data_IF_180981332702
#
_entry.id   IF_180981332702
#
_cell.length_a   1.000
_cell.length_b   1.000
_cell.length_c   1.000
_cell.angle_alpha   90.00
_cell.angle_beta   90.00
_cell.angle_gamma   90.00
#
_symmetry.space_group_name_H-M   'P 1'
#
loop_
_entity.id
_entity.type
_entity.pdbx_description
1 polymer ?
#
# COMPACT_ATOMS: atom_id res chain seq x y z
N UNK A 1 -55.06 25.10 -16.43
CA UNK A 1 -54.18 26.62 -16.93
C UNK A 1 -52.63 25.06 -16.53
N UNK A 2 -52.14 24.89 -17.92
CA UNK A 2 -51.16 24.07 -18.04
C UNK A 2 -49.40 24.69 -18.04
N UNK A 3 -48.81 24.20 -17.15
CA UNK A 3 -47.15 25.29 -16.91
C UNK A 3 -46.94 25.41 -18.29
N UNK A 4 -46.19 26.32 -18.71
CA UNK A 4 -45.46 26.44 -19.72
C UNK A 4 -43.96 26.20 -19.53
N UNK A 5 -43.99 25.08 -20.39
CA UNK A 5 -42.77 24.24 -20.43
C UNK A 5 -41.31 25.30 -20.73
N UNK A 6 -40.81 25.90 -20.23
CA UNK A 6 -39.33 26.48 -20.22
C UNK A 6 -38.83 25.78 -20.72
N UNK A 7 -37.94 25.92 -22.12
CA UNK A 7 -37.07 25.31 -22.54
C UNK A 7 -35.90 25.39 -21.63
N UNK A 8 -34.70 24.98 -21.43
CA UNK A 8 -33.52 25.36 -20.77
C UNK A 8 -33.03 25.61 -22.14
N UNK A 9 -32.45 27.08 -21.77
CA UNK A 9 -31.77 27.79 -22.94
C UNK A 9 -30.67 27.49 -23.00
N UNK A 10 -29.85 26.10 -23.38
CA UNK A 10 -28.45 25.15 -23.32
C UNK A 10 -27.97 26.20 -24.34
N UNK A 11 -26.99 26.97 -24.26
CA UNK A 11 -26.50 27.22 -25.38
C UNK A 11 -25.71 26.23 -26.52
N UNK A 12 -26.46 26.71 -27.72
CA UNK A 12 -26.35 25.79 -28.84
C UNK A 12 -24.96 25.81 -29.22
N UNK A 13 -23.86 24.70 -29.20
CA UNK A 13 -22.62 24.77 -29.35
C UNK A 13 -22.64 25.05 -31.23
N UNK A 14 -22.24 26.35 -31.13
CA UNK A 14 -21.19 26.93 -32.42
C UNK A 14 -20.08 26.51 -32.53
N UNK A 15 -19.69 25.56 -33.56
CA UNK A 15 -18.87 24.88 -33.71
C UNK A 15 -17.84 26.13 -34.85
N UNK A 16 -17.71 27.41 -34.20
CA UNK A 16 -16.27 27.85 -34.81
C UNK A 16 -15.39 26.98 -34.95
N UNK A 17 -15.55 26.83 -36.62
CA UNK A 17 -13.79 26.08 -36.92
C UNK A 17 -13.21 27.60 -36.03
N UNK A 18 -11.89 26.88 -35.01
CA UNK A 18 -11.13 27.84 -34.72
C UNK A 18 -10.26 28.48 -36.06
N UNK A 19 -10.06 29.85 -36.00
CA UNK A 19 -9.81 30.03 -37.52
C UNK A 19 -8.45 29.96 -37.81
N UNK A 20 -7.85 29.28 -37.02
CA UNK A 20 -6.57 28.61 -37.29
C UNK A 20 -6.74 27.54 -37.67
N UNK A 21 -7.19 27.51 -39.16
CA UNK A 21 -7.81 25.97 -39.72
C UNK A 21 -7.32 24.95 -39.21
N UNK A 22 -7.83 23.76 -38.84
CA UNK A 22 -7.71 22.67 -38.26
C UNK A 22 -6.52 22.01 -39.31
N UNK A 23 -5.19 22.17 -38.71
CA UNK A 23 -4.01 21.17 -39.67
C UNK A 23 -4.21 19.86 -39.85
N UNK A 24 -4.09 19.42 -41.22
CA UNK A 24 -4.27 17.58 -41.36
C UNK A 24 -2.90 17.30 -41.22
N UNK A 25 -2.49 16.51 -39.85
CA UNK A 25 -1.35 15.72 -39.57
C UNK A 25 -1.41 14.62 -39.75
N UNK A 26 -0.01 13.84 -39.47
CA UNK A 26 -0.33 12.77 -39.11
C UNK A 26 -0.94 12.04 -38.27
N UNK A 27 -1.81 11.02 -38.25
CA UNK A 27 -3.18 10.46 -36.91
C UNK A 27 -3.37 11.45 -36.71
N UNK A 28 -4.14 12.72 -37.26
CA UNK A 28 -5.06 14.27 -37.02
C UNK A 28 -6.72 13.68 -36.78
N UNK A 29 -6.97 12.19 -37.26
CA UNK A 29 -8.30 11.46 -37.10
C UNK A 29 -8.20 10.39 -36.13
N UNK A 30 -7.00 10.22 -35.27
CA UNK A 30 -6.53 9.21 -34.11
C UNK A 30 -7.53 9.26 -33.18
N UNK A 31 -8.15 8.47 -32.56
CA UNK A 31 -8.86 8.82 -31.52
C UNK A 31 -8.14 8.07 -30.17
N UNK A 32 -6.96 7.76 -30.53
CA UNK A 32 -5.78 6.82 -29.48
C UNK A 32 -4.54 7.61 -29.47
N UNK A 33 -3.95 7.95 -28.35
CA UNK A 33 -2.66 8.28 -28.05
C UNK A 33 -1.55 7.24 -29.35
N UNK A 34 -0.64 7.75 -29.77
CA UNK A 34 0.26 7.34 -30.91
C UNK A 34 1.75 7.59 -30.19
N UNK A 35 2.09 7.49 -29.05
CA UNK A 35 3.12 8.07 -28.25
C UNK A 35 3.38 6.46 -27.40
N UNK A 36 2.62 5.49 -27.47
CA UNK A 36 3.26 4.58 -26.89
C UNK A 36 2.24 3.36 -27.36
N UNK A 37 2.64 2.11 -27.12
CA UNK A 37 2.13 0.76 -27.58
C UNK A 37 1.94 0.48 -26.45
N UNK A 38 0.18 -0.05 -26.43
CA UNK A 38 -0.27 -0.63 -25.48
C UNK A 38 -0.16 -2.22 -24.47
N UNK A 39 -0.09 -2.52 -23.39
CA UNK A 39 -0.11 -3.60 -22.98
C UNK A 39 -0.96 -4.46 -23.75
N UNK A 40 -2.17 -4.17 -23.91
CA UNK A 40 -3.29 -5.12 -24.42
C UNK A 40 -3.97 -4.67 -26.15
N UNK A 41 -4.25 -5.46 -26.67
CA UNK A 41 -5.12 -5.00 -27.59
C UNK A 41 -5.46 -3.44 -27.58
N UNK A 42 -5.63 -2.91 -26.95
CA UNK A 42 -6.52 -2.19 -26.50
C UNK A 42 -5.82 -1.25 -25.21
N UNK A 43 -5.33 0.31 -25.53
CA UNK A 43 -5.25 1.00 -24.33
C UNK A 43 -6.36 1.10 -22.95
N UNK A 44 -6.00 1.07 -22.37
CA UNK A 44 -7.00 0.78 -20.66
C UNK A 44 -6.76 2.70 -20.46
N UNK A 45 -7.72 2.89 -19.76
CA UNK A 45 -7.78 4.14 -19.14
C UNK A 45 -6.60 4.68 -18.43
N UNK A 46 -6.15 3.39 -17.51
CA UNK A 46 -4.72 3.65 -16.52
C UNK A 46 -3.58 3.87 -17.85
N UNK A 47 -3.30 3.24 -18.25
CA UNK A 47 -2.08 3.64 -19.56
C UNK A 47 -2.46 4.68 -20.18
N UNK A 48 -3.30 5.68 -20.93
CA UNK A 48 -3.90 6.83 -21.12
C UNK A 48 -3.39 7.33 -20.17
N UNK A 49 -3.53 7.30 -18.82
CA UNK A 49 -3.63 9.07 -17.80
C UNK A 49 -2.37 8.37 -16.89
N UNK A 50 -1.22 7.77 -17.27
CA UNK A 50 -0.17 7.66 -16.63
C UNK A 50 0.59 7.37 -17.39
N UNK A 51 1.22 6.91 -18.46
CA UNK A 51 2.13 6.71 -19.66
C UNK A 51 2.80 8.15 -19.57
N UNK A 52 3.80 8.03 -19.58
CA UNK A 52 4.66 9.34 -19.97
C UNK A 52 4.15 11.29 -19.64
N UNK A 53 3.57 10.50 -18.85
CA UNK A 53 3.03 12.10 -17.91
C UNK A 53 4.05 13.03 -17.20
N UNK A 54 4.86 11.75 -16.63
CA UNK A 54 6.12 12.57 -16.03
C UNK A 54 6.95 12.99 -17.47
N UNK A 55 7.65 14.14 -17.54
CA UNK A 55 8.81 14.29 -18.99
C UNK A 55 9.88 13.82 -18.51
N UNK A 56 9.80 12.46 -19.03
CA UNK A 56 11.49 11.68 -18.87
C UNK A 56 12.33 12.26 -20.23
N UNK A 57 13.63 12.91 -19.69
CA UNK A 57 13.86 13.71 -20.50
C UNK A 57 14.47 12.43 -22.18
N UNK A 58 14.66 11.65 -21.46
CA UNK A 58 15.48 10.32 -22.08
C UNK A 58 14.24 9.71 -23.66
N UNK A 59 13.45 10.12 -23.19
CA UNK A 59 12.46 9.68 -24.26
C UNK A 59 11.59 11.38 -24.94
N UNK A 60 11.76 12.41 -24.41
CA UNK A 60 11.08 13.35 -25.04
C UNK A 60 11.68 14.66 -24.89
N UNK A 61 12.77 15.00 -24.47
CA UNK A 61 13.81 16.09 -24.35
C UNK A 61 15.06 16.18 -24.77
N UNK A 62 15.52 17.11 -25.54
CA UNK A 62 16.69 17.03 -25.88
C UNK A 62 17.63 17.74 -25.13
N UNK A 63 17.39 18.41 -23.91
CA UNK A 63 18.42 19.23 -22.62
C UNK A 63 18.50 18.77 -21.59
N UNK A 64 18.04 17.29 -21.00
CA UNK A 64 17.86 16.67 -19.74
C UNK A 64 16.84 17.52 -18.86
N UNK A 65 16.80 17.57 -17.91
CA UNK A 65 16.19 18.22 -16.80
C UNK A 65 16.60 20.04 -16.58
N UNK A 66 15.76 20.77 -17.06
CA UNK A 66 16.02 22.39 -16.82
C UNK A 66 16.15 22.90 -15.49
N UNK A 67 15.84 21.99 -14.34
CA UNK A 67 15.99 22.46 -13.05
C UNK A 67 16.44 21.51 -12.03
N UNK A 68 17.98 21.73 -11.35
CA UNK A 68 18.44 20.80 -10.46
C UNK A 68 18.59 21.36 -9.04
N UNK A 69 18.59 20.10 -8.19
CA UNK A 69 19.37 20.33 -7.07
C UNK A 69 20.47 21.18 -6.51
N UNK A 70 20.95 21.64 -5.68
CA UNK A 70 22.30 22.40 -5.17
C UNK A 70 23.47 21.59 -5.35
N UNK A 71 23.32 20.40 -5.16
CA UNK A 71 24.09 19.55 -5.63
C UNK A 71 24.39 19.03 -6.83
N UNK A 72 23.87 19.41 -7.43
CA UNK A 72 23.38 19.30 -9.20
C UNK A 72 22.55 17.73 -9.91
N UNK A 73 21.92 17.31 -8.74
CA UNK A 73 21.31 16.43 -9.10
C UNK A 73 20.18 17.08 -9.34
N UNK A 74 19.48 16.44 -10.75
CA UNK A 74 18.43 17.12 -11.77
C UNK A 74 17.29 15.94 -11.29
N UNK A 75 16.03 16.27 -11.36
CA UNK A 75 14.59 15.45 -11.99
C UNK A 75 14.39 14.35 -10.77
N UNK A 76 14.50 12.66 -11.40
CA UNK A 76 14.51 11.39 -11.02
C UNK A 76 15.97 11.02 -11.41
N UNK A 77 16.68 11.37 -10.36
CA UNK A 77 17.89 10.47 -11.39
C UNK A 77 17.91 8.86 -10.86
N UNK A 78 18.11 8.36 -11.56
CA UNK A 78 17.88 6.76 -11.50
C UNK A 78 18.92 5.82 -10.79
N UNK A 79 20.24 6.66 -10.06
CA UNK A 79 20.88 5.95 -9.68
C UNK A 79 20.56 5.98 -7.87
N UNK A 80 19.49 6.71 -7.19
CA UNK A 80 18.74 6.99 -6.34
C UNK A 80 18.04 5.06 -5.95
N UNK A 81 18.36 4.87 -6.77
CA UNK A 81 17.85 2.90 -6.67
C UNK A 81 19.68 2.29 -6.99
N UNK A 82 19.89 0.93 -6.35
CA UNK A 82 20.64 0.18 -6.68
C UNK A 82 20.21 -1.06 -7.80
N UNK A 83 18.94 -0.85 -8.18
CA UNK A 83 18.29 -1.36 -8.91
C UNK A 83 18.24 -0.68 -10.32
N UNK A 84 18.62 -1.45 -11.47
CA UNK A 84 18.53 -1.04 -12.59
C UNK A 84 17.53 -1.54 -13.53
N UNK A 85 17.15 -0.91 -14.61
CA UNK A 85 16.03 -1.30 -15.69
C UNK A 85 16.67 -0.76 -17.40
N UNK A 86 16.25 -2.14 -17.84
CA UNK A 86 16.58 -1.37 -19.55
C UNK A 86 15.53 -0.58 -19.73
N UNK A 87 14.18 -0.94 -19.23
CA UNK A 87 12.90 0.57 -19.70
C UNK A 87 12.35 0.13 -18.78
N UNK A 88 12.69 1.10 -17.36
CA UNK A 88 11.33 1.73 -16.24
C UNK A 88 10.23 1.74 -16.60
N UNK A 89 9.95 2.28 -17.60
CA UNK A 89 8.63 2.62 -18.51
C UNK A 89 7.93 1.49 -18.47
N UNK A 90 8.14 0.26 -18.75
CA UNK A 90 7.88 -0.96 -18.90
C UNK A 90 6.92 -1.53 -17.99
N UNK A 91 6.57 -0.83 -16.85
CA UNK A 91 6.00 -1.33 -15.52
C UNK A 91 4.48 -0.72 -15.48
N UNK A 92 3.66 -1.33 -15.49
CA UNK A 92 1.90 -1.04 -15.33
C UNK A 92 1.80 -1.54 -14.07
N UNK A 93 1.14 -1.44 -13.50
CA UNK A 93 0.72 -1.64 -12.06
C UNK A 93 -0.84 -2.48 -12.36
N UNK A 94 -0.59 -3.97 -12.23
CA UNK A 94 -1.59 -4.86 -12.70
C UNK A 94 -3.26 -4.59 -12.01
N UNK A 95 -3.09 -3.66 -11.23
CA UNK A 95 -4.12 -3.08 -10.24
C UNK A 95 -5.17 -2.14 -10.98
N UNK A 96 -4.20 -1.06 -11.86
CA UNK A 96 -4.67 -0.53 -12.81
C UNK A 96 -5.75 1.22 -12.07
N UNK A 97 -4.91 1.44 -10.61
CA UNK A 97 -5.55 2.25 -10.48
C UNK A 97 -4.80 3.38 -10.68
N UNK A 98 -5.88 4.99 -10.81
CA UNK A 98 -5.77 6.24 -11.01
C UNK A 98 -6.46 7.31 -10.76
N UNK A 99 -6.08 8.17 -10.59
CA UNK A 99 -7.06 9.59 -9.66
C UNK A 99 -8.25 9.00 -9.40
N UNK A 100 -9.11 8.87 -10.60
CA UNK A 100 -10.47 8.86 -10.01
C UNK A 100 -11.13 7.17 -9.39
N UNK A 101 -10.37 6.20 -9.44
CA UNK A 101 -10.42 5.03 -9.45
C UNK A 101 -10.31 5.22 -7.73
N UNK A 102 -9.11 5.87 -7.65
CA UNK A 102 -8.36 5.86 -5.82
C UNK A 102 -9.99 6.16 -5.37
N UNK A 103 -10.37 7.43 -5.45
CA UNK A 103 -11.31 8.78 -5.30
C UNK A 103 -12.48 7.17 -4.62
N UNK A 104 -13.19 6.88 -5.99
CA UNK A 104 -14.08 5.82 -5.54
C UNK A 104 -14.02 4.25 -5.09
N UNK A 105 -12.91 3.87 -4.81
CA UNK A 105 -12.78 2.64 -4.18
C UNK A 105 -12.34 2.80 -2.65
N UNK A 106 -11.44 4.23 -2.62
CA UNK A 106 -11.59 4.23 -0.85
C UNK A 106 -12.83 5.18 -0.53
N UNK A 107 -14.04 5.75 -1.01
CA UNK A 107 -15.32 6.07 -0.65
C UNK A 107 -16.04 5.04 -0.59
N UNK A 108 -15.34 3.91 -1.76
CA UNK A 108 -16.29 2.92 -0.84
C UNK A 108 -15.98 2.19 0.41
N UNK A 109 -14.71 1.75 0.24
CA UNK A 109 -13.95 1.37 1.43
C UNK A 109 -14.48 2.15 3.13
N UNK A 110 -14.46 3.47 2.90
CA UNK A 110 -14.83 4.30 4.17
C UNK A 110 -16.33 3.77 4.36
N UNK A 111 -17.18 4.15 3.17
CA UNK A 111 -18.30 4.07 3.51
C UNK A 111 -19.06 2.63 4.66
N UNK A 112 -18.45 1.61 3.97
CA UNK A 112 -18.01 0.19 4.37
C UNK A 112 -17.99 0.02 5.58
N UNK A 113 -16.63 1.00 5.95
CA UNK A 113 -16.27 0.60 7.96
C UNK A 113 -17.51 1.51 8.39
N UNK A 114 -17.61 2.46 8.07
CA UNK A 114 -18.38 3.36 9.00
C UNK A 114 -19.90 2.59 8.99
N UNK A 115 -20.61 2.53 8.20
CA UNK A 115 -21.63 1.59 8.35
C UNK A 115 -21.15 0.05 9.14
N UNK A 116 -20.46 -0.44 8.92
CA UNK A 116 -20.09 -1.50 9.75
C UNK A 116 -19.74 -1.04 11.49
N UNK A 117 -19.33 -0.15 12.17
CA UNK A 117 -19.25 0.76 12.76
C UNK A 117 -20.39 1.00 13.44
N UNK A 118 -21.74 1.87 12.72
CA UNK A 118 -22.57 1.91 13.39
C UNK A 118 -23.29 0.61 13.79
N UNK A 119 -23.29 -0.73 12.88
CA UNK A 119 -24.06 -1.73 13.12
C UNK A 119 -23.78 -2.08 14.34
N UNK A 120 -22.39 -2.21 14.67
CA UNK A 120 -21.72 -2.34 15.53
C UNK A 120 -22.43 -1.86 17.10
N UNK A 121 -22.95 -0.44 16.97
CA UNK A 121 -23.22 0.47 17.95
C UNK A 121 -24.75 0.03 18.36
N UNK A 122 -25.54 -0.32 16.78
CA UNK A 122 -26.99 -0.55 16.87
C UNK A 122 -27.23 -2.18 17.32
N UNK A 123 -26.43 -2.93 17.35
CA UNK A 123 -25.97 -3.98 18.08
C UNK A 123 -25.44 -4.28 19.31
N UNK A 124 -25.29 -3.04 19.99
CA UNK A 124 -24.42 -3.06 21.24
C UNK A 124 -23.44 -3.89 21.27
N UNK A 125 -22.93 -4.62 20.27
CA UNK A 125 -21.23 -4.81 20.37
C UNK A 125 -20.39 -5.03 21.20
N UNK A 126 -20.35 -3.63 21.49
CA UNK A 126 -18.97 -2.86 21.99
C UNK A 126 -19.19 -3.46 23.45
N UNK A 127 -20.25 -3.19 23.98
CA UNK A 127 -20.71 -3.62 25.30
C UNK A 127 -20.25 -5.00 25.72
N UNK A 128 -21.59 -6.48 24.92
CA UNK A 128 -21.13 -7.43 24.76
C UNK A 128 -19.52 -7.64 24.21
N UNK A 129 -18.33 -7.32 23.88
CA UNK A 129 -16.79 -7.94 24.04
C UNK A 129 -16.23 -8.47 25.15
N UNK A 130 -15.40 -9.45 24.71
CA UNK A 130 -14.92 -10.17 25.55
C UNK A 130 -14.04 -8.64 26.61
N UNK A 131 -13.75 -8.77 27.62
CA UNK A 131 -12.87 -7.78 28.51
C UNK A 131 -11.56 -7.90 28.00
N UNK A 132 -11.73 -9.36 27.73
CA UNK A 132 -9.91 -9.60 27.81
C UNK A 132 -9.79 -8.91 26.47
N UNK A 133 -10.26 -9.39 25.31
CA UNK A 133 -10.56 -8.66 23.39
C UNK A 133 -10.11 -6.99 23.93
N UNK A 134 -11.26 -6.59 24.38
CA UNK A 134 -11.21 -5.02 24.32
C UNK A 134 -9.48 -4.70 25.11
N UNK A 135 -9.14 -5.22 25.46
CA UNK A 135 -7.78 -5.25 26.45
C UNK A 135 -6.58 -4.80 25.31
N UNK A 136 -6.64 -6.22 24.58
CA UNK A 136 -6.22 -6.38 23.70
C UNK A 136 -6.05 -5.27 22.16
N UNK A 137 -7.60 -4.94 21.95
CA UNK A 137 -7.94 -3.76 20.92
C UNK A 137 -7.49 -2.20 21.37
N UNK A 138 -7.45 -2.23 22.04
CA UNK A 138 -7.00 -0.93 23.02
C UNK A 138 -5.64 -0.76 22.83
N UNK A 139 -4.52 -2.03 22.93
CA UNK A 139 -2.91 -1.67 22.86
C UNK A 139 -2.46 -2.42 21.64
N UNK A 140 -3.17 -3.10 21.02
CA UNK A 140 -2.15 -3.70 19.95
C UNK A 140 -3.17 -3.38 19.03
N UNK A 141 -4.14 -3.64 18.85
CA UNK A 141 -4.92 -3.16 17.27
C UNK A 141 -4.93 -1.52 17.16
N UNK A 142 -4.71 -1.24 17.96
CA UNK A 142 -4.88 0.33 17.77
C UNK A 142 -3.03 1.15 17.38
N UNK A 143 -2.22 0.03 18.50
CA UNK A 143 -0.86 0.38 18.38
C UNK A 143 -0.31 0.15 16.32
N UNK A 144 -1.59 -0.58 15.81
CA UNK A 144 -0.76 -0.68 14.30
C UNK A 144 -1.13 0.50 13.89
N UNK A 145 -1.82 1.20 14.05
CA UNK A 145 -2.29 2.56 13.52
C UNK A 145 -0.83 3.43 13.13
N UNK A 146 0.14 3.22 14.39
CA UNK A 146 0.94 4.24 14.28
C UNK A 146 2.41 3.72 13.28
N UNK A 147 2.16 2.39 13.00
CA UNK A 147 3.00 1.35 11.92
C UNK A 147 2.52 1.76 10.98
N UNK A 148 1.13 1.85 10.11
CA UNK A 148 0.69 2.02 9.19
C UNK A 148 1.08 3.60 8.80
N UNK A 149 0.62 4.84 10.04
CA UNK A 149 0.98 5.91 9.44
C UNK A 149 2.80 5.90 9.14
N UNK A 150 3.49 5.20 9.91
CA UNK A 150 4.96 5.13 9.83
C UNK A 150 5.09 4.89 8.49
N UNK A 151 4.79 3.93 7.98
CA UNK A 151 5.20 3.27 6.52
C UNK A 151 4.28 4.27 5.61
N UNK A 152 3.43 4.55 5.80
CA UNK A 152 2.82 5.55 5.07
C UNK A 152 3.30 6.84 4.44
N UNK A 153 3.83 7.61 5.58
CA UNK A 153 4.40 9.03 5.88
C UNK A 153 5.71 8.77 5.09
N UNK A 154 6.86 7.96 6.30
CA UNK A 154 8.16 7.46 5.75
C UNK A 154 8.78 6.88 5.27
N UNK A 155 7.93 5.72 4.48
CA UNK A 155 8.18 5.00 3.43
C UNK A 155 7.54 5.02 2.20
N UNK A 156 6.66 5.34 2.11
CA UNK A 156 5.84 5.38 0.43
C UNK A 156 6.00 6.71 -0.23
N UNK A 157 5.36 7.86 0.97
CA UNK A 157 5.80 9.10 0.49
C UNK A 157 7.01 9.70 0.09
N UNK A 158 8.10 9.22 0.59
CA UNK A 158 9.50 9.43 -0.04
C UNK A 158 9.75 8.36 -1.07
N UNK A 159 9.53 7.59 -1.26
CA UNK A 159 9.76 6.47 -1.90
C UNK A 159 8.84 6.77 -3.73
N UNK A 160 7.65 7.09 -3.42
CA UNK A 160 7.00 7.88 -4.55
C UNK A 160 7.74 9.49 -5.32
N UNK A 161 8.16 9.68 -4.64
CA UNK A 161 8.83 11.37 -4.97
C UNK A 161 10.09 10.51 -5.81
N UNK A 162 10.34 9.77 -5.29
CA UNK A 162 12.03 9.04 -5.56
C UNK A 162 12.15 8.10 -7.28
N UNK A 163 10.82 7.41 -7.39
CA UNK A 163 11.02 6.74 -8.18
C UNK A 163 11.08 7.25 -9.60
N UNK A 164 11.78 6.48 -10.62
CA UNK A 164 11.55 6.89 -12.00
C UNK A 164 10.35 7.22 -13.01
N UNK A 165 9.20 6.66 -12.63
CA UNK A 165 8.20 7.00 -13.69
C UNK A 165 7.10 7.21 -12.98
N UNK A 166 6.39 8.09 -13.31
CA UNK A 166 4.74 7.95 -13.02
C UNK A 166 3.92 6.67 -12.61
N UNK A 167 4.13 5.79 -13.66
CA UNK A 167 3.26 4.49 -13.18
C UNK A 167 4.11 3.98 -12.09
N UNK A 168 5.17 3.87 -11.70
CA UNK A 168 5.40 3.73 -10.06
C UNK A 168 5.45 4.40 -9.31
N UNK A 169 5.70 5.65 -9.78
CA UNK A 169 5.17 6.69 -8.49
C UNK A 169 3.71 6.85 -8.09
N UNK A 170 3.13 6.48 -9.54
CA UNK A 170 1.31 6.76 -8.54
C UNK A 170 1.07 4.97 -8.01
N UNK A 171 1.42 3.93 -8.31
CA UNK A 171 1.32 2.86 -7.97
C UNK A 171 1.89 3.02 -6.32
N UNK A 172 3.18 3.04 -5.83
CA UNK A 172 3.29 3.75 -4.68
C UNK A 172 2.50 4.52 -3.97
N UNK A 173 1.86 5.72 -4.90
CA UNK A 173 1.28 7.04 -4.23
C UNK A 173 0.01 6.22 -3.85
N UNK A 174 -0.87 5.52 -4.67
CA UNK A 174 -1.82 5.13 -3.91
C UNK A 174 -2.01 4.22 -2.68
N UNK A 175 -0.39 3.58 -2.49
CA UNK A 175 -0.20 2.34 -1.25
C UNK A 175 0.22 3.50 -0.21
N UNK A 176 0.61 4.71 -0.31
CA UNK A 176 1.18 5.77 0.81
C UNK A 176 -0.42 6.26 1.08
N UNK A 177 -1.73 6.68 0.46
CA UNK A 177 -3.04 6.76 0.61
C UNK A 177 -3.57 5.90 1.44
N UNK A 178 -3.24 4.74 1.05
CA UNK A 178 -4.02 3.33 1.54
C UNK A 178 -3.33 3.37 3.03
N UNK A 179 -2.51 3.33 3.43
CA UNK A 179 -1.56 3.17 4.65
C UNK A 179 -1.86 4.61 5.57
N UNK A 180 -2.37 5.44 5.33
CA UNK A 180 -2.67 6.40 6.01
C UNK A 180 -3.97 6.54 6.42
N UNK A 181 -4.86 6.27 5.48
CA UNK A 181 -6.21 5.77 5.43
C UNK A 181 -6.52 4.57 6.50
N UNK A 182 -5.77 3.77 6.63
CA UNK A 182 -6.24 2.46 7.48
C UNK A 182 -6.09 2.95 8.47
N UNK A 183 -4.70 3.75 8.90
CA UNK A 183 -4.31 4.75 10.05
C UNK A 183 -5.48 5.14 10.71
N UNK A 184 -5.91 6.06 10.00
CA UNK A 184 -7.05 7.20 10.58
C UNK A 184 -8.39 6.27 10.38
N UNK A 185 -8.60 5.11 9.83
CA UNK A 185 -9.91 4.10 10.26
C UNK A 185 -9.50 3.88 11.82
N UNK A 186 -8.75 3.19 11.96
CA UNK A 186 -8.29 2.81 13.11
C UNK A 186 -8.24 3.79 14.33
N UNK A 187 -8.13 5.02 14.36
CA UNK A 187 -7.73 5.89 14.98
C UNK A 187 -9.22 6.29 15.30
N UNK A 188 -10.15 6.84 14.66
CA UNK A 188 -11.77 6.97 13.97
C UNK A 188 -12.20 5.55 14.68
N UNK A 189 -12.13 4.76 14.78
CA UNK A 189 -12.63 3.30 15.46
C UNK A 189 -12.27 3.35 17.01
N UNK A 190 -11.21 3.55 16.86
CA UNK A 190 -10.64 3.94 19.11
C UNK A 190 -11.71 4.50 19.29
N UNK A 191 -11.87 6.25 18.79
CA UNK A 191 -12.83 7.03 19.24
C UNK A 191 -14.51 6.78 19.18
N UNK A 192 -14.69 5.89 18.49
CA UNK A 192 -16.04 5.10 18.58
C UNK A 192 -16.24 4.14 19.52
N UNK A 193 -14.94 3.60 20.21
CA UNK A 193 -15.37 2.87 21.18
C UNK A 193 -15.29 3.51 22.23
N UNK A 194 -13.79 4.79 22.55
CA UNK A 194 -14.48 5.12 23.69
C UNK A 194 -15.41 5.75 24.32
N UNK A 195 -16.52 6.39 23.32
CA UNK A 195 -17.58 6.75 23.26
C UNK A 195 -18.83 5.39 24.03
N UNK A 196 -18.64 4.30 23.67
CA UNK A 196 -19.50 3.34 23.72
C UNK A 196 -19.06 2.39 24.86
N UNK A 197 -17.42 2.18 25.17
CA UNK A 197 -17.46 1.78 26.46
C UNK A 197 -16.70 2.13 27.45
N UNK A 198 -17.64 1.96 28.83
CA UNK A 198 -17.37 2.54 29.69
C UNK A 198 -15.91 2.42 30.55
N UNK A 199 -14.89 3.20 30.85
CA UNK A 199 -13.62 3.20 31.43
C UNK A 199 -12.54 2.61 29.96
N UNK A 200 -13.06 2.92 28.84
CA UNK A 200 -11.84 2.46 27.74
C UNK A 200 -10.68 2.77 27.63
N UNK A 201 -9.67 2.19 27.66
CA UNK A 201 -8.44 2.57 27.77
C UNK A 201 -7.83 3.36 26.44
N UNK A 202 -8.26 4.18 25.85
CA UNK A 202 -7.97 4.92 24.47
C UNK A 202 -7.22 5.43 24.25
N UNK A 203 -6.35 5.69 24.80
CA UNK A 203 -4.42 6.17 24.86
C UNK A 203 -3.73 5.29 25.15
N UNK A 204 -4.16 3.79 25.68
CA UNK A 204 -3.42 2.80 25.94
C UNK A 204 -2.20 2.34 24.47
N UNK A 205 -2.83 2.46 23.55
CA UNK A 205 -2.14 2.27 22.16
C UNK A 205 -0.44 3.02 22.12
N UNK A 206 -0.70 4.28 22.95
CA UNK A 206 0.80 5.20 22.54
C UNK A 206 1.73 4.74 23.07
N UNK A 207 1.71 4.65 24.84
CA UNK A 207 2.58 3.62 25.63
C UNK A 207 2.61 2.01 25.27
N UNK A 208 1.84 1.51 24.41
CA UNK A 208 1.78 0.46 23.74
C UNK A 208 2.88 0.25 22.73
N UNK A 209 3.23 1.14 21.75
CA UNK A 209 4.01 1.61 20.99
C UNK A 209 5.46 1.60 21.30
N UNK A 210 5.56 2.70 22.22
CA UNK A 210 6.37 3.27 22.69
C UNK A 210 6.68 2.72 23.66
N UNK A 211 6.46 1.92 24.07
CA UNK A 211 7.30 1.21 25.63
C UNK A 211 7.04 -0.34 25.95
N UNK A 212 6.43 -1.24 25.43
CA UNK A 212 5.65 -2.04 25.48
C UNK A 212 7.33 -3.17 24.79
N UNK A 213 8.23 -4.17 25.11
CA UNK A 213 8.78 -4.87 25.09
C UNK A 213 8.18 -5.41 24.09
N UNK A 214 7.11 -6.13 24.16
CA UNK A 214 6.57 -6.90 22.43
C UNK A 214 6.43 -6.11 21.04
N UNK A 215 6.27 -5.06 21.66
CA UNK A 215 6.71 -3.95 20.00
C UNK A 215 7.61 -3.16 19.49
N UNK A 216 8.88 -3.08 20.42
CA UNK A 216 10.15 -2.70 20.39
C UNK A 216 10.84 -2.96 19.35
N UNK A 217 10.93 -4.46 18.88
CA UNK A 217 11.51 -5.33 17.55
C UNK A 217 10.81 -4.63 16.47
N UNK A 218 9.35 -4.35 16.46
CA UNK A 218 8.74 -4.31 15.48
C UNK A 218 8.77 -2.77 14.88
N UNK A 219 9.01 -1.89 15.99
CA UNK A 219 8.89 -0.21 16.10
C UNK A 219 10.33 -0.42 15.51
N UNK A 220 11.54 -0.76 16.03
CA UNK A 220 12.85 -0.79 15.69
C UNK A 220 12.83 -1.02 13.62
N UNK A 221 12.27 -2.47 13.43
CA UNK A 221 12.28 -2.32 11.83
C UNK A 221 11.30 -1.53 11.45
N UNK A 222 10.25 -0.72 11.90
CA UNK A 222 9.81 0.14 10.95
C UNK A 222 10.14 1.52 10.84
N UNK A 223 10.63 1.68 11.87
CA UNK A 223 12.00 2.98 12.32
C UNK A 223 13.25 3.08 10.73
N UNK A 224 14.09 1.84 10.86
CA UNK A 224 14.69 1.24 10.34
C UNK A 224 14.10 1.53 8.80
N UNK A 225 12.89 1.06 8.01
CA UNK A 225 12.50 1.04 7.04
C UNK A 225 12.59 2.87 6.78
N UNK A 226 12.23 3.51 7.33
CA UNK A 226 12.08 5.14 6.91
C UNK A 226 13.45 5.10 7.20
N UNK A 227 14.69 5.18 7.53
CA UNK A 227 15.75 5.60 7.15
C UNK A 227 16.82 4.97 5.79
N UNK A 228 15.70 4.48 5.28
CA UNK A 228 16.28 3.89 3.83
C UNK A 228 16.11 4.91 2.75
N UNK A 229 17.72 5.37 2.53
CA UNK A 229 17.51 6.21 1.39
C UNK A 229 16.74 5.36 -0.60
N UNK A 230 17.36 4.34 -0.38
CA UNK A 230 16.82 3.58 -1.98
C UNK A 230 15.48 3.39 -1.95
N UNK A 231 14.90 3.72 -2.66
CA UNK A 231 13.10 4.22 -2.53
C UNK A 231 12.70 2.80 -2.87
N UNK A 232 13.98 2.16 -3.75
CA UNK A 232 13.16 0.56 -3.96
C UNK A 232 13.68 -0.66 -3.28
N UNK A 233 14.87 -0.15 -2.30
CA UNK A 233 14.99 -1.01 -0.99
C UNK A 233 14.02 -0.65 -0.22
N UNK A 234 13.51 0.57 0.37
CA UNK A 234 12.67 0.52 1.02
C UNK A 234 10.98 -0.07 1.23
N UNK A 235 10.85 0.04 -0.44
CA UNK A 235 9.39 -0.36 -1.20
C UNK A 235 9.89 -1.95 -1.09
N UNK A 236 10.78 -2.44 -1.63
CA UNK A 236 10.73 -4.31 -1.43
C UNK A 236 10.97 -4.66 0.47
N UNK A 237 11.33 -4.10 1.18
CA UNK A 237 11.91 -4.57 2.32
C UNK A 237 10.16 -4.40 3.57
N UNK A 238 9.27 -3.65 3.04
CA UNK A 238 8.59 -3.01 3.23
C UNK A 238 7.01 -4.10 2.83
N UNK A 239 7.41 -4.32 1.36
CA UNK A 239 6.28 -5.04 0.40
C UNK A 239 6.17 -6.98 0.36
N UNK A 240 7.72 -7.15 0.02
CA UNK A 240 8.14 -7.99 0.14
C UNK A 240 8.84 -9.51 1.03
N UNK A 241 9.05 -8.64 2.32
CA UNK A 241 9.54 -9.06 3.67
C UNK A 241 8.56 -8.46 4.83
N UNK A 242 8.71 -7.33 4.90
CA UNK A 242 7.59 -6.98 6.22
C UNK A 242 6.20 -7.29 5.89
N UNK A 243 5.55 -7.11 4.93
CA UNK A 243 3.76 -7.22 4.92
C UNK A 243 3.47 -8.69 5.01
N UNK A 244 4.01 -9.57 4.51
CA UNK A 244 4.06 -11.05 4.42
C UNK A 244 4.04 -11.58 6.06
N UNK A 245 5.27 -11.15 6.55
CA UNK A 245 6.00 -11.94 8.34
C UNK A 245 5.12 -11.18 9.35
N UNK A 246 5.58 -10.11 9.26
CA UNK A 246 4.43 -9.06 10.51
C UNK A 246 3.35 -8.11 10.18
N UNK A 247 3.15 -7.80 8.87
CA UNK A 247 2.04 -7.68 8.59
C UNK A 247 0.75 -8.41 8.35
N UNK A 248 0.61 -9.23 7.14
CA UNK A 248 -0.22 -10.09 7.62
C UNK A 248 -0.29 -11.31 8.27
N UNK A 249 0.71 -11.30 9.15
CA UNK A 249 0.79 -12.48 10.45
C UNK A 249 -0.44 -11.69 11.46
N UNK A 250 -0.32 -10.38 11.58
CA UNK A 250 -0.85 -9.85 12.55
C UNK A 250 -2.01 -9.52 12.53
N UNK A 251 -2.71 -9.08 11.11
CA UNK A 251 -3.81 -8.42 10.57
C UNK A 251 -4.51 -10.20 10.41
N UNK A 252 -4.29 -10.60 9.75
CA UNK A 252 -5.25 -12.17 9.10
C UNK A 252 -4.34 -13.31 10.04
N UNK A 253 -3.33 -13.66 10.34
CA UNK A 253 -3.08 -14.43 10.73
C UNK A 253 -3.87 -14.15 12.82
N UNK A 254 -3.69 -13.03 13.15
CA UNK A 254 -4.53 -13.01 14.63
C UNK A 254 -5.37 -12.33 14.63
N UNK A 255 -5.51 -10.94 13.92
CA UNK A 255 -7.01 -10.47 14.92
C UNK A 255 -7.94 -11.00 13.74
N UNK A 256 -8.04 -10.75 12.65
CA UNK A 256 -9.33 -11.26 11.99
C UNK A 256 -9.54 -12.86 12.25
N UNK A 257 -8.76 -13.83 12.76
CA UNK A 257 -9.08 -15.43 13.25
C UNK A 257 -9.64 -15.33 14.43
N UNK A 258 -9.25 -14.45 15.59
CA UNK A 258 -9.18 -14.17 16.92
C UNK A 258 -11.32 -13.57 17.00
N UNK A 259 -10.88 -12.35 16.58
CA UNK A 259 -12.48 -11.54 16.69
C UNK A 259 -13.81 -12.12 17.32
N UNK A 260 -13.94 -13.04 16.38
CA UNK A 260 -15.07 -13.41 16.49
C UNK A 260 -16.22 -14.14 17.58
N UNK A 261 -15.03 -14.89 18.15
CA UNK A 261 -14.82 -15.31 19.22
C UNK A 261 -15.23 -14.54 20.72
N UNK A 262 -14.76 -13.52 20.15
CA UNK A 262 -14.90 -12.24 21.30
C UNK A 262 -15.94 -11.65 20.95
N UNK A 263 -16.87 -11.93 20.68
CA UNK A 263 -18.12 -10.96 20.03
C UNK A 263 -18.13 -9.81 19.29
N UNK A 264 -17.01 -9.74 19.00
CA UNK A 264 -16.17 -8.65 17.62
C UNK A 264 -16.27 -9.06 16.08
N UNK A 265 -17.41 -8.54 15.55
CA UNK A 265 -17.40 -8.21 14.35
C UNK A 265 -16.74 -7.18 13.68
N UNK A 266 -16.51 -6.27 14.39
CA UNK A 266 -16.52 -5.04 13.45
C UNK A 266 -14.49 -4.78 13.36
N UNK A 267 -13.80 -5.00 13.97
CA UNK A 267 -12.80 -5.11 14.44
C UNK A 267 -12.02 -5.92 13.58
N UNK A 268 -12.14 -7.25 12.81
CA UNK A 268 -11.84 -8.12 11.47
C UNK A 268 -12.51 -6.98 10.65
N UNK A 269 -13.60 -6.90 10.31
CA UNK A 269 -13.73 -5.92 9.16
C UNK A 269 -12.71 -5.11 8.61
N UNK A 270 -12.70 -3.62 9.72
CA UNK A 270 -11.28 -2.94 9.65
C UNK A 270 -9.98 -3.66 9.20
N UNK A 271 -9.73 -4.53 9.79
CA UNK A 271 -8.72 -4.84 9.65
C UNK A 271 -8.22 -5.76 8.01
N UNK A 272 -10.03 -6.32 7.68
CA UNK A 272 -9.81 -6.93 6.55
C UNK A 272 -9.37 -5.92 5.30
N UNK A 273 -10.27 -4.36 5.61
CA UNK A 273 -10.07 -3.52 4.53
C UNK A 273 -7.99 -3.07 4.35
N UNK A 274 -7.10 -3.26 5.59
CA UNK A 274 -6.43 -2.90 5.54
C UNK A 274 -5.51 -3.98 4.81
N UNK A 275 -6.23 -4.99 5.04
CA UNK A 275 -5.28 -6.41 4.03
C UNK A 275 -5.81 -6.57 2.39
N UNK A 276 -6.80 -6.09 2.53
CA UNK A 276 -7.03 -5.86 0.71
C UNK A 276 -6.21 -5.00 0.30
N UNK A 277 -5.62 -4.17 0.70
CA UNK A 277 -4.71 -2.83 0.44
C UNK A 277 -3.51 -3.51 0.38
N UNK A 278 -3.32 -3.89 1.45
CA UNK A 278 -1.70 -4.66 1.79
C UNK A 278 -1.55 -5.59 0.57
N UNK A 279 -2.77 -6.75 0.36
CA UNK A 279 -2.86 -7.51 -1.02
C UNK A 279 -2.56 -7.05 -2.05
N UNK A 280 -3.23 -5.63 -2.44
CA UNK A 280 -3.41 -4.78 -3.53
C UNK A 280 -1.84 -3.94 -3.50
N UNK A 281 -0.92 -3.45 -2.89
CA UNK A 281 0.12 -3.29 -2.95
C UNK A 281 0.85 -4.51 -3.46
N UNK A 282 0.98 -5.23 -3.03
CA UNK A 282 2.04 -6.25 -3.00
C UNK A 282 1.50 -7.06 -4.69
N UNK A 283 0.34 -7.31 -4.76
CA UNK A 283 0.39 -7.59 -6.63
C UNK A 283 1.20 -6.55 -7.46
N UNK A 284 1.06 -5.09 -7.13
CA UNK A 284 2.16 -4.35 -7.63
C UNK A 284 3.63 -4.32 -7.47
N UNK A 285 3.75 -4.42 -6.41
CA UNK A 285 5.60 -4.87 -6.11
C UNK A 285 6.36 -6.43 -7.10
N UNK A 286 4.87 -7.46 -6.85
CA UNK A 286 5.40 -8.75 -7.34
C UNK A 286 5.74 -8.40 -9.19
N UNK A 287 4.72 -7.15 -9.39
CA UNK A 287 5.10 -7.14 -10.87
C UNK A 287 6.21 -6.53 -11.36
N UNK A 288 6.33 -5.01 -10.37
CA UNK A 288 7.94 -4.71 -10.64
C UNK A 288 9.27 -5.29 -10.28
N UNK A 289 9.06 -6.10 -8.73
CA UNK A 289 10.39 -6.80 -8.64
C UNK A 289 10.85 -7.85 -9.69
N UNK A 290 9.57 -8.68 -10.15
CA UNK A 290 9.32 -9.69 -11.32
C UNK A 290 10.14 -9.00 -12.70
N UNK A 291 9.87 -8.14 -13.06
CA UNK A 291 10.30 -7.44 -14.07
C UNK A 291 11.76 -7.04 -14.25
N UNK A 292 12.03 -6.54 -12.59
CA UNK A 292 13.69 -5.91 -12.53
C UNK A 292 14.51 -7.52 -12.50
N UNK A 293 14.02 -8.66 -12.10
CA UNK A 293 14.61 -9.79 -11.89
C UNK A 293 14.95 -10.43 -13.51
N UNK A 294 13.64 -10.32 -14.03
CA UNK A 294 13.81 -11.17 -15.49
C UNK A 294 14.23 -9.83 -16.50
N UNK A 295 14.97 -8.92 -15.85
CA UNK A 295 15.31 -7.72 -17.24
C UNK A 295 16.73 -8.08 -17.93
N UNK A 296 16.65 -7.84 -19.16
CA UNK A 296 17.33 -9.00 -19.93
C UNK A 296 19.23 -8.02 -20.01
N UNK A 297 19.38 -7.14 -19.40
CA UNK A 297 20.59 -6.56 -19.14
C UNK A 297 21.01 -6.51 -17.46
N UNK A 298 20.19 -6.52 -17.02
CA UNK A 298 20.02 -6.16 -15.66
C UNK A 298 19.73 -6.99 -14.16
N UNK A 299 19.03 -8.05 -14.84
CA UNK A 299 18.25 -9.13 -14.21
C UNK A 299 19.37 -9.59 -13.22
N UNK A 300 20.31 -10.08 -13.62
CA UNK A 300 21.48 -11.40 -12.76
C UNK A 300 21.82 -10.80 -11.92
N UNK A 301 22.17 -8.85 -11.66
CA UNK A 301 22.50 -7.81 -10.60
C UNK A 301 21.74 -7.42 -9.65
N UNK A 302 20.27 -7.33 -10.48
CA UNK A 302 18.96 -6.87 -9.73
C UNK A 302 18.89 -8.27 -8.45
N UNK A 303 18.52 -9.57 -9.02
CA UNK A 303 18.40 -10.41 -8.00
C UNK A 303 19.11 -10.79 -7.12
N UNK A 304 21.05 -10.72 -7.79
CA UNK A 304 21.71 -10.77 -6.54
C UNK A 304 21.76 -8.96 -5.62
N UNK A 305 21.27 -7.71 -5.96
CA UNK A 305 21.02 -7.17 -5.05
C UNK A 305 19.70 -7.37 -3.84
N UNK A 306 18.44 -7.78 -4.76
CA UNK A 306 17.01 -8.31 -3.98
C UNK A 306 17.60 -9.03 -2.39
N UNK A 307 18.55 -10.07 -3.10
CA UNK A 307 18.92 -11.28 -2.42
C UNK A 307 20.08 -10.47 -0.81
N UNK A 308 20.68 -10.11 -1.30
CA UNK A 308 21.33 -9.18 -0.40
C UNK A 308 20.04 -8.09 0.46
N UNK A 309 19.08 -7.53 0.09
CA UNK A 309 18.13 -7.11 0.65
C UNK A 309 17.45 -7.93 1.63
N UNK A 310 17.30 -9.43 0.99
CA UNK A 310 16.56 -10.28 1.65
C UNK A 310 17.08 -10.78 3.29
N UNK A 311 19.09 -11.05 3.11
CA UNK A 311 19.28 -10.99 3.85
C UNK A 311 19.96 -9.82 5.12
N UNK A 312 19.88 -9.25 4.36
CA UNK A 312 19.71 -7.91 5.60
C UNK A 312 18.16 -7.36 6.51
N UNK A 313 16.88 -8.00 6.03
CA UNK A 313 15.56 -7.50 6.60
C UNK A 313 14.98 -8.85 7.03
N UNK A 314 15.58 -9.53 6.36
CA UNK A 314 14.25 -11.32 6.81
C UNK A 314 14.50 -11.43 8.59
N UNK A 315 16.17 -11.15 8.78
CA UNK A 315 16.26 -11.93 10.09
C UNK A 315 15.70 -10.87 11.30
N UNK A 316 15.62 -9.76 11.07
CA UNK A 316 15.33 -8.48 11.83
C UNK A 316 13.41 -8.59 11.79
N UNK A 317 12.90 -9.10 10.28
CA UNK A 317 11.28 -9.26 10.42
C UNK A 317 10.59 -10.53 11.12
N UNK A 318 11.68 -11.49 11.39
CA UNK A 318 11.61 -13.32 11.88
C UNK A 318 11.54 -12.39 13.39
N UNK A 319 12.52 -11.98 13.79
CA UNK A 319 12.42 -11.34 15.34
C UNK A 319 11.34 -10.61 15.49
N UNK A 320 10.73 -9.75 15.04
CA UNK A 320 9.72 -8.62 15.52
C UNK A 320 8.59 -9.57 15.52
N UNK A 321 8.25 -10.25 14.10
CA UNK A 321 7.29 -11.08 14.31
C UNK A 321 7.04 -12.34 15.33
N UNK A 322 7.87 -13.09 15.91
CA UNK A 322 8.33 -14.12 16.64
C UNK A 322 8.26 -13.19 18.32
N UNK A 323 8.41 -11.80 18.25
CA UNK A 323 8.29 -11.15 19.57
C UNK A 323 6.67 -10.51 20.10
N UNK A 324 5.74 -10.73 18.57
CA UNK A 324 4.49 -10.46 18.59
C UNK A 324 3.45 -11.13 19.33
N UNK A 325 4.56 -12.57 19.46
CA UNK A 325 3.83 -14.45 19.81
C UNK A 325 3.00 -13.59 21.05
N UNK A 326 3.78 -13.39 22.31
CA UNK A 326 3.00 -12.57 23.63
C UNK A 326 1.44 -12.47 22.95
N UNK A 327 0.78 -11.92 22.49
CA UNK A 327 -0.28 -11.08 21.94
C UNK A 327 -1.16 -12.35 22.23
N UNK A 328 -0.52 -13.38 20.95
CA UNK A 328 -1.63 -14.62 20.93
C UNK A 328 -1.83 -15.09 22.21
N UNK A 329 -1.34 -15.15 23.51
CA UNK A 329 -1.91 -15.42 25.07
C UNK A 329 -2.84 -14.36 25.40
N UNK A 330 -2.83 -13.47 25.39
CA UNK A 330 -3.68 -12.30 26.13
C UNK A 330 -4.82 -12.62 25.83
N UNK A 331 -5.40 -12.87 24.85
CA UNK A 331 -7.25 -13.69 24.77
C UNK A 331 -7.40 -14.98 25.52
N UNK A 332 -8.49 -14.74 26.01
CA UNK A 332 -8.84 -15.92 27.31
C UNK A 332 -9.16 -17.19 26.27
N UNK A 333 -9.97 -17.08 25.09
CA UNK A 333 -10.30 -18.61 24.19
C UNK A 333 -9.02 -18.65 23.00
N UNK A 334 -8.54 -19.25 23.56
CA UNK A 334 -7.48 -19.68 22.42
C UNK A 334 -7.85 -20.27 20.65
N UNK A 335 -8.18 -19.20 20.02
CA UNK A 335 -8.49 -19.53 18.44
C UNK A 335 -7.43 -20.22 17.83
N UNK A 336 -6.49 -19.67 17.94
CA UNK A 336 -5.37 -20.36 16.63
C UNK A 336 -3.94 -20.31 17.58
N UNK A 337 -3.13 -21.15 17.04
CA UNK A 337 -1.71 -20.90 17.65
C UNK A 337 -1.00 -19.96 16.83
N UNK A 338 0.29 -18.99 17.56
CA UNK A 338 1.00 -18.05 16.79
C UNK A 338 1.91 -19.16 15.50
N UNK A 339 2.53 -20.38 15.96
CA UNK A 339 3.19 -20.76 15.03
C UNK A 339 2.28 -21.63 13.45
N UNK A 340 0.86 -21.86 14.13
CA UNK A 340 0.24 -22.45 12.75
C UNK A 340 -0.04 -20.77 11.56
N UNK A 341 -0.14 -19.78 12.25
CA UNK A 341 -0.16 -18.24 11.74
C UNK A 341 1.22 -17.86 11.12
N UNK A 342 2.14 -18.36 11.65
CA UNK A 342 3.13 -17.84 11.14
C UNK A 342 3.82 -18.41 10.25
N UNK A 343 3.56 -20.23 10.28
CA UNK A 343 4.00 -21.24 9.50
C UNK A 343 3.10 -20.26 7.71
N UNK A 344 2.30 -20.34 7.66
CA UNK A 344 1.47 -19.56 6.99
C UNK A 344 1.52 -18.43 6.14
N UNK A 345 2.40 -17.62 7.27
CA UNK A 345 2.81 -16.37 6.77
C UNK A 345 4.48 -17.17 5.96
N UNK A 346 4.75 -17.45 6.31
CA UNK A 346 6.22 -18.21 5.70
C UNK A 346 5.61 -18.41 4.51
N UNK A 347 4.87 -19.31 4.55
CA UNK A 347 4.91 -20.19 2.92
C UNK A 347 4.56 -19.53 1.90
N UNK A 348 3.60 -18.35 2.38
CA UNK A 348 3.53 -17.26 1.70
C UNK A 348 4.45 -16.13 0.85
N UNK A 349 5.25 -16.22 1.71
CA UNK A 349 6.54 -15.36 1.51
C UNK A 349 7.20 -15.91 0.57
N UNK A 350 7.50 -17.91 0.98
CA UNK A 350 8.09 -18.60 0.03
C UNK A 350 7.44 -18.37 -1.24
N UNK A 351 6.04 -18.63 -1.43
CA UNK A 351 5.68 -18.45 -2.64
C UNK A 351 5.64 -17.02 -3.28
N UNK A 352 5.83 -15.76 -2.85
CA UNK A 352 6.11 -14.49 -3.16
C UNK A 352 7.67 -14.41 -4.08
N UNK A 353 8.60 -14.86 -2.96
CA UNK A 353 9.92 -15.04 -3.62
C UNK A 353 10.25 -15.79 -4.55
N UNK A 354 9.65 -16.51 -4.64
CA UNK A 354 9.79 -18.18 -6.23
C UNK A 354 9.05 -17.41 -7.32
N UNK A 355 7.94 -16.25 -7.31
CA UNK A 355 7.47 -15.62 -7.98
C UNK A 355 8.03 -14.68 -8.58
N UNK A 356 8.78 -14.10 -7.67
CA UNK A 356 9.81 -13.00 -7.98
C UNK A 356 11.46 -13.30 -8.67
N UNK A 357 11.75 -14.66 -8.39
CA UNK A 357 12.85 -15.67 -8.93
C UNK A 357 13.63 -15.45 -8.40
N UNK A 358 13.59 -15.01 -6.69
CA UNK A 358 14.58 -15.09 -5.75
C UNK A 358 14.30 -16.27 -4.37
N UNK A 359 15.40 -16.46 -4.17
CA UNK A 359 15.91 -17.66 -3.25
C UNK A 359 15.01 -17.29 -2.11
N UNK A 360 14.65 -18.41 -0.87
CA UNK A 360 14.37 -18.12 0.69
C UNK A 360 15.36 -18.33 1.50
N UNK A 361 15.58 -17.47 2.55
CA UNK A 361 16.45 -17.23 3.07
C UNK A 361 16.50 -18.39 3.99
N UNK A 362 17.76 -18.49 4.41
CA UNK A 362 18.09 -19.80 5.56
C UNK A 362 16.83 -19.64 7.34
N UNK A 363 17.25 -18.18 7.19
CA UNK A 363 16.52 -17.58 8.22
C UNK A 363 15.11 -17.43 8.60
N UNK A 364 14.61 -18.34 7.57
CA UNK A 364 13.00 -18.18 7.54
C UNK A 364 12.52 -19.47 8.65
N UNK A 365 13.75 -20.63 8.11
CA UNK A 365 13.44 -21.82 8.81
C UNK A 365 13.82 -21.93 10.19
N UNK A 366 14.39 -20.69 10.95
CA UNK A 366 15.13 -21.03 12.44
C UNK A 366 12.97 -20.23 12.93
#
# INVERSE_FOLDING_TARGET
MATEVKERSVPKPVFTDAEAGAKEFPSWQSRSYNYFEPRKRRATVYEDVTIDVQPDPERHLSQGWVYSFANGDAGYPQDWSALKSSNWHAFLDPNEEWEQTIYRNNANVVRQISQNIEHGRTGHVFQAMNPAWVKVVARHVFAWAHLEQGIGMHVYTPAQRDAPTNMINNAICVGAVHKLRFAQDLILYNLALSEEIEGFEDKAHIATWQEDPIWQPTRELVEGLTGIRDWSEAFFATTVVFEPLVGELFRSGFVMQAAALQGDFVTPTIMGAGESDAAREQRGARALFRMLADDETHGAANKATMQGWLEKWTPKTVDAARQLQPIWSQISEKVIRFEDSFDRSRLRFESLLSDIGLETPKEIKA
#
